data_IF_734414549468
#
_entry.id   IF_734414549468
#
_cell.length_a   1.000
_cell.length_b   1.000
_cell.length_c   1.000
_cell.angle_alpha   90.00
_cell.angle_beta   90.00
_cell.angle_gamma   90.00
#
_symmetry.space_group_name_H-M   'P 1'
#
loop_
_entity.id
_entity.type
_entity.pdbx_description
1 polymer ?
#
# COMPACT_ATOMS: atom_id res chain seq x y z
N UNK A 1 53.78 47.53 6.84
CA UNK A 1 52.48 47.52 6.81
C UNK A 1 51.78 46.36 7.33
N UNK A 2 50.98 46.11 8.06
CA UNK A 2 50.64 44.99 9.17
C UNK A 2 49.01 44.52 8.51
N UNK A 3 48.69 44.23 7.56
CA UNK A 3 47.49 43.69 7.21
C UNK A 3 46.28 42.63 8.54
N UNK A 4 45.33 43.17 8.64
CA UNK A 4 44.52 42.59 9.91
C UNK A 4 44.19 40.97 9.60
N UNK A 5 44.67 40.09 9.54
CA UNK A 5 44.79 38.94 9.60
C UNK A 5 43.53 38.55 11.07
N UNK A 6 42.38 39.44 11.64
CA UNK A 6 41.97 39.13 12.79
C UNK A 6 40.44 39.13 12.64
N UNK A 7 40.13 39.85 11.40
CA UNK A 7 38.14 39.79 10.86
C UNK A 7 37.62 38.27 10.43
N UNK A 8 38.54 37.85 10.13
CA UNK A 8 37.64 36.22 9.73
C UNK A 8 37.78 35.18 10.13
N UNK A 9 37.95 34.97 11.89
CA UNK A 9 37.67 34.19 12.31
C UNK A 9 36.14 34.57 13.31
N UNK A 10 36.07 35.81 13.30
CA UNK A 10 34.55 35.68 13.81
C UNK A 10 32.84 35.50 13.26
N UNK A 11 33.04 35.12 11.94
CA UNK A 11 31.61 34.75 11.36
C UNK A 11 31.46 33.33 11.27
N UNK A 12 32.51 32.67 11.28
CA UNK A 12 32.22 31.29 11.30
C UNK A 12 32.07 30.50 12.40
N UNK A 13 31.30 31.42 13.56
CA UNK A 13 31.15 30.53 14.92
C UNK A 13 28.92 31.13 15.03
N UNK A 14 28.45 31.64 14.27
CA UNK A 14 27.27 31.92 14.09
C UNK A 14 26.22 31.00 13.52
N UNK A 15 26.80 30.00 12.65
CA UNK A 15 26.07 28.76 12.10
C UNK A 15 25.69 27.56 12.70
N UNK A 16 25.75 27.69 14.31
CA UNK A 16 25.65 26.69 15.06
C UNK A 16 24.70 26.37 15.95
N UNK A 17 23.51 27.16 15.61
CA UNK A 17 22.43 27.47 16.37
C UNK A 17 21.25 27.05 15.84
N UNK A 18 20.84 26.81 14.75
CA UNK A 18 19.23 26.34 14.24
C UNK A 18 19.21 25.75 15.30
N UNK A 19 17.86 25.75 15.59
CA UNK A 19 16.66 25.32 16.90
C UNK A 19 16.07 24.18 15.90
N UNK A 20 17.04 22.89 16.40
CA UNK A 20 16.29 21.65 15.79
C UNK A 20 14.59 21.60 16.50
N UNK A 21 14.18 21.93 15.56
CA UNK A 21 12.88 21.54 15.46
C UNK A 21 12.70 20.21 15.73
N UNK A 22 11.76 19.61 16.81
CA UNK A 22 11.58 18.44 17.19
C UNK A 22 11.00 17.80 15.97
N UNK A 23 11.21 17.16 15.42
CA UNK A 23 10.70 16.51 13.65
C UNK A 23 9.20 15.91 14.71
N UNK A 24 8.36 15.88 14.55
CA UNK A 24 7.63 14.80 15.35
C UNK A 24 7.08 13.43 13.89
N UNK A 25 8.08 13.15 14.83
CA UNK A 25 8.59 11.75 14.16
C UNK A 25 6.89 10.97 14.64
N UNK A 26 6.51 10.80 13.73
CA UNK A 26 5.05 9.81 13.21
C UNK A 26 6.01 8.34 13.30
N UNK A 27 4.81 7.89 14.55
CA UNK A 27 5.79 6.96 14.46
C UNK A 27 5.11 5.81 13.67
N UNK A 28 5.90 5.71 12.77
CA UNK A 28 5.89 4.77 11.58
C UNK A 28 6.12 3.12 12.03
N UNK A 29 5.71 2.61 13.39
CA UNK A 29 5.51 1.57 13.65
C UNK A 29 4.20 0.31 13.83
N UNK A 30 2.93 1.31 13.45
CA UNK A 30 2.17 0.59 13.24
C UNK A 30 1.14 0.29 12.23
N UNK A 31 1.79 0.25 11.20
CA UNK A 31 0.97 -0.10 9.80
C UNK A 31 1.95 -0.92 9.48
N UNK A 32 2.95 -1.78 9.67
CA UNK A 32 2.96 -3.10 9.36
C UNK A 32 1.74 -3.81 9.95
N UNK A 33 0.95 -4.08 10.68
CA UNK A 33 0.39 -4.87 11.46
C UNK A 33 -1.13 -5.13 10.47
N UNK A 34 -1.56 -3.77 10.30
CA UNK A 34 -2.78 -4.03 9.37
C UNK A 34 -2.71 -4.59 7.51
N UNK A 35 -1.35 -5.33 7.29
CA UNK A 35 -1.29 -5.53 5.72
C UNK A 35 -2.27 -6.78 5.97
N UNK A 36 -3.02 -6.67 4.70
CA UNK A 36 -3.20 -8.20 4.18
C UNK A 36 -1.84 -9.70 3.67
N UNK A 37 -2.35 -10.34 4.01
CA UNK A 37 -1.99 -11.23 3.18
C UNK A 37 -2.68 -12.23 2.20
N UNK A 38 -2.20 -12.39 1.24
CA UNK A 38 -3.14 -12.68 -0.31
C UNK A 38 -2.69 -14.40 0.10
N UNK A 39 -3.45 -15.27 0.14
CA UNK A 39 -4.07 -16.72 0.17
C UNK A 39 -4.18 -16.94 -1.66
N UNK A 40 -5.18 -16.24 -2.50
CA UNK A 40 -5.64 -17.02 -3.29
C UNK A 40 -6.13 -15.32 -4.37
N UNK A 41 -5.63 -15.06 -5.64
CA UNK A 41 -4.88 -16.07 -6.13
C UNK A 41 -3.11 -16.42 -6.03
N UNK A 42 -2.61 -17.63 -6.29
CA UNK A 42 -1.82 -17.85 -5.69
C UNK A 42 -0.17 -16.95 -6.76
N UNK A 43 0.69 -17.18 -6.19
CA UNK A 43 1.74 -16.36 -6.87
C UNK A 43 2.26 -17.39 -8.31
N UNK A 44 1.93 -17.02 -9.77
CA UNK A 44 2.19 -17.38 -10.80
C UNK A 44 0.73 -18.05 -11.29
N UNK A 45 -0.37 -18.23 -10.85
CA UNK A 45 -1.63 -18.43 -11.17
C UNK A 45 -2.05 -18.21 -12.53
N UNK A 46 -1.99 -18.98 -13.14
CA UNK A 46 -2.92 -18.79 -14.46
C UNK A 46 -4.26 -18.43 -13.95
N UNK A 47 -5.33 -17.44 -13.98
CA UNK A 47 -6.59 -17.21 -14.46
C UNK A 47 -7.19 -17.02 -15.51
N UNK A 48 -8.74 -17.23 -15.79
CA UNK A 48 -9.23 -17.70 -17.44
C UNK A 48 -10.01 -16.81 -17.08
N UNK A 49 -9.97 -15.73 -18.41
CA UNK A 49 -10.92 -14.53 -18.72
C UNK A 49 -12.42 -15.14 -18.24
N UNK A 50 -13.65 -14.42 -18.00
CA UNK A 50 -14.40 -14.76 -17.46
C UNK A 50 -14.82 -16.35 -16.49
N UNK A 51 -14.12 -16.48 -16.27
CA UNK A 51 -14.16 -17.64 -14.61
C UNK A 51 -14.32 -16.57 -13.35
N UNK A 52 -15.33 -17.19 -12.50
CA UNK A 52 -15.20 -16.70 -11.01
C UNK A 52 -13.98 -17.20 -10.11
N UNK A 53 -13.43 -16.24 -9.81
CA UNK A 53 -12.48 -16.72 -8.86
C UNK A 53 -12.69 -15.86 -7.09
N UNK A 54 -12.42 -17.00 -6.30
CA UNK A 54 -12.27 -16.26 -4.82
C UNK A 54 -10.87 -15.72 -4.96
N UNK A 55 -11.08 -14.45 -4.53
CA UNK A 55 -9.81 -13.53 -3.60
C UNK A 55 -9.88 -13.69 -2.57
N UNK A 56 -8.47 -14.20 -1.71
CA UNK A 56 -9.01 -14.88 -0.64
C UNK A 56 -7.94 -14.26 0.53
N UNK A 57 -7.89 -13.51 1.37
CA UNK A 57 -6.89 -13.12 2.45
C UNK A 57 -6.77 -13.29 3.35
N UNK A 58 -5.35 -12.85 4.46
CA UNK A 58 -5.81 -12.90 6.10
C UNK A 58 -5.64 -11.80 6.36
N UNK A 59 -6.10 -11.22 7.49
CA UNK A 59 -6.07 -10.11 8.42
C UNK A 59 -5.62 -9.97 9.47
N UNK A 60 -5.02 -8.97 10.18
CA UNK A 60 -5.11 -8.97 11.79
C UNK A 60 -5.12 -7.60 11.81
N UNK A 61 -6.06 -7.52 12.69
CA UNK A 61 -6.36 -6.04 13.36
C UNK A 61 -6.42 -5.92 15.01
N UNK A 62 -5.57 -6.15 15.69
CA UNK A 62 -5.17 -5.99 17.25
C UNK A 62 -5.99 -4.75 17.85
N UNK A 63 -6.70 -4.87 18.67
CA UNK A 63 -7.05 -3.62 19.19
C UNK A 63 -7.90 -2.30 18.70
N UNK A 64 -8.56 -3.10 17.44
CA UNK A 64 -9.32 -1.84 16.48
C UNK A 64 -10.98 -2.92 16.42
N UNK A 65 -11.50 -1.37 16.11
CA UNK A 65 -13.35 -1.72 16.39
C UNK A 65 -13.28 -2.02 14.49
N UNK A 66 -13.57 -3.03 13.73
CA UNK A 66 -13.77 -3.38 12.67
C UNK A 66 -14.79 -2.16 12.58
N UNK A 67 -15.75 -1.95 13.05
CA UNK A 67 -17.06 -1.43 12.43
C UNK A 67 -16.73 0.52 12.08
N UNK A 68 -15.69 0.73 12.50
CA UNK A 68 -15.05 1.96 11.89
C UNK A 68 -14.04 1.76 10.55
N UNK A 69 -13.94 0.19 10.02
CA UNK A 69 -13.19 0.21 9.26
C UNK A 69 -13.90 -0.15 8.00
N UNK A 70 -12.76 -0.32 6.73
CA UNK A 70 -13.35 -0.93 5.73
C UNK A 70 -12.38 -1.23 4.83
N UNK A 71 -12.60 -2.12 3.62
CA UNK A 71 -11.39 -3.03 3.15
C UNK A 71 -11.77 -2.40 1.23
N UNK A 72 -10.96 -2.39 1.16
CA UNK A 72 -10.98 -1.98 -0.72
C UNK A 72 -10.04 -3.20 -1.36
N UNK A 73 -9.84 -3.71 -2.42
CA UNK A 73 -9.50 -4.38 -3.61
C UNK A 73 -9.41 -3.48 -5.21
N UNK A 74 -8.24 -3.36 -5.50
CA UNK A 74 -7.40 -2.70 -6.62
C UNK A 74 -7.09 -3.83 -7.23
N UNK A 75 -7.12 -3.36 -8.41
CA UNK A 75 -6.54 -4.49 -9.81
C UNK A 75 -5.46 -3.36 -10.49
N UNK A 76 -4.36 -4.32 -10.49
CA UNK A 76 -3.15 -3.89 -11.24
C UNK A 76 -3.00 -4.77 -12.41
N UNK A 77 -2.47 -4.14 -13.47
CA UNK A 77 -2.16 -4.97 -14.49
C UNK A 77 -0.92 -5.12 -15.05
N UNK A 78 -0.08 -4.51 -14.37
CA UNK A 78 1.59 -3.49 -15.01
C UNK A 78 2.77 -4.10 -13.43
N UNK A 79 2.09 -4.72 -12.52
CA UNK A 79 3.27 -5.06 -11.81
C UNK A 79 2.99 -4.05 -10.46
N UNK A 80 1.47 -3.24 -10.55
CA UNK A 80 1.41 -2.24 -9.51
C UNK A 80 2.08 -1.19 -9.63
N UNK A 81 2.55 -0.87 -11.01
CA UNK A 81 2.59 0.21 -11.22
C UNK A 81 1.21 1.82 -11.03
N UNK A 82 -0.02 0.89 -11.78
CA UNK A 82 -0.61 1.74 -12.37
C UNK A 82 -2.19 0.74 -11.66
N UNK A 83 -3.06 1.77 -11.21
CA UNK A 83 -4.47 1.15 -10.55
C UNK A 83 -5.24 0.94 -11.97
N UNK A 84 -5.29 -0.41 -12.48
CA UNK A 84 -6.07 -0.66 -13.67
C UNK A 84 -7.42 -0.51 -13.22
N UNK A 85 -8.44 -1.43 -12.39
CA UNK A 85 -9.29 -1.20 -11.61
C UNK A 85 -9.90 -1.32 -9.88
N UNK A 86 -10.70 -0.32 -9.32
CA UNK A 86 -11.36 -0.48 -8.09
C UNK A 86 -12.06 -1.87 -8.19
N UNK A 87 -11.94 -2.88 -7.65
CA UNK A 87 -13.17 -4.34 -7.76
C UNK A 87 -14.28 -4.12 -6.70
N UNK A 88 -13.86 -3.66 -5.62
CA UNK A 88 -14.87 -3.98 -4.52
C UNK A 88 -14.69 -2.14 -4.07
N UNK A 89 -16.19 -2.02 -4.01
CA UNK A 89 -16.46 -0.88 -2.66
C UNK A 89 -16.08 -1.06 -1.21
N UNK A 90 -16.19 -0.12 -0.60
CA UNK A 90 -16.03 -0.28 1.25
C UNK A 90 -16.93 -1.79 1.10
N UNK A 91 -15.86 -2.40 2.16
CA UNK A 91 -16.56 -3.66 2.68
C UNK A 91 -16.30 -4.14 4.45
N UNK A 92 -17.26 -4.93 4.64
CA UNK A 92 -16.64 -5.16 6.61
C UNK A 92 -15.25 -5.59 6.28
N UNK A 93 -14.14 -5.59 6.85
CA UNK A 93 -12.82 -5.98 7.03
C UNK A 93 -12.94 -7.62 7.61
N UNK A 94 -13.98 -7.55 8.39
CA UNK A 94 -14.07 -9.29 8.81
C UNK A 94 -14.65 -10.11 7.73
N UNK A 95 -14.90 -9.49 6.79
CA UNK A 95 -15.20 -10.13 5.30
C UNK A 95 -14.02 -10.72 4.63
N UNK A 96 -12.70 -11.82 4.49
CA UNK A 96 -11.52 -11.55 4.58
C UNK A 96 -11.77 -12.34 2.96
N UNK A 97 -12.91 -12.35 2.21
CA UNK A 97 -12.30 -12.94 0.66
C UNK A 97 -13.84 -11.97 -0.06
N UNK A 98 -13.32 -12.72 -1.50
CA UNK A 98 -14.04 -11.63 -2.69
C UNK A 98 -14.59 -12.52 -3.81
N UNK A 99 -15.40 -12.75 -4.14
CA UNK A 99 -15.82 -13.17 -5.58
C UNK A 99 -15.68 -12.25 -6.86
N UNK A 100 -14.62 -12.95 -7.89
CA UNK A 100 -14.33 -12.10 -8.41
C UNK A 100 -14.43 -12.37 -10.08
N UNK A 101 -15.18 -11.86 -10.94
CA UNK A 101 -14.94 -12.09 -12.44
C UNK A 101 -13.78 -11.60 -13.02
N UNK A 102 -12.93 -13.02 -13.27
CA UNK A 102 -12.18 -12.07 -14.49
C UNK A 102 -12.06 -11.50 -15.50
N UNK A 103 -11.77 -10.47 -15.74
CA UNK A 103 -11.99 -9.37 -16.92
C UNK A 103 -10.73 -10.26 -17.81
N UNK A 104 -11.23 -9.74 -19.34
CA UNK A 104 -10.63 -9.99 -20.42
C UNK A 104 -9.61 -9.31 -20.90
N UNK A 105 -8.15 -9.05 -19.72
CA UNK A 105 -7.09 -8.03 -20.07
C UNK A 105 -5.86 -8.67 -19.47
N UNK A 106 -5.35 -9.99 -20.83
CA UNK A 106 -4.54 -10.79 -20.81
C UNK A 106 -3.34 -9.67 -20.35
N UNK A 107 -2.35 -10.21 -19.15
CA UNK A 107 -1.08 -9.89 -18.58
C UNK A 107 -0.34 -10.84 -17.78
N UNK A 108 1.03 -11.04 -18.01
CA UNK A 108 1.66 -11.55 -17.19
C UNK A 108 1.93 -11.06 -15.51
N UNK A 109 1.55 -9.77 -15.34
CA UNK A 109 1.83 -8.74 -14.19
C UNK A 109 0.61 -8.59 -13.64
N UNK A 110 -0.36 -8.95 -13.34
CA UNK A 110 -1.36 -8.39 -12.33
C UNK A 110 -1.26 -9.05 -11.12
N UNK A 111 -1.69 -7.81 -10.40
CA UNK A 111 -1.34 -8.21 -8.68
C UNK A 111 -2.50 -7.38 -8.38
N UNK A 112 -2.95 -7.61 -7.05
CA UNK A 112 -4.19 -7.37 -6.01
C UNK A 112 -3.37 -5.95 -5.00
N UNK A 113 -4.09 -4.93 -5.13
CA UNK A 113 -3.61 -4.02 -3.67
C UNK A 113 -4.76 -4.14 -2.77
N UNK A 114 -4.57 -4.68 -1.62
CA UNK A 114 -5.70 -4.68 -0.61
C UNK A 114 -5.48 -3.83 0.26
N UNK A 115 -6.26 -2.79 0.90
CA UNK A 115 -5.99 -1.77 1.03
C UNK A 115 -7.18 -1.76 2.64
N UNK A 116 -6.74 -0.65 3.81
CA UNK A 116 -7.74 -1.15 4.93
C UNK A 116 -7.44 -0.09 5.30
N UNK A 117 -8.88 1.04 5.59
CA UNK A 117 -9.09 2.24 6.29
C UNK A 117 -9.93 2.11 7.38
N UNK A 118 -9.22 2.84 8.61
CA UNK A 118 -9.76 2.61 9.94
C UNK A 118 -10.17 4.30 10.31
N UNK A 119 -11.25 4.71 10.76
CA UNK A 119 -11.36 6.04 10.90
C UNK A 119 -10.64 6.08 11.84
N UNK A 120 -9.65 7.89 11.92
CA UNK A 120 -9.23 8.20 13.07
C UNK A 120 -7.71 6.95 13.49
N UNK A 121 -7.89 6.01 13.06
CA UNK A 121 -6.95 4.71 13.57
C UNK A 121 -6.30 4.23 12.49
N UNK A 122 -6.26 4.16 11.41
CA UNK A 122 -5.65 4.09 10.07
C UNK A 122 -5.49 4.33 9.45
N UNK A 123 -4.81 5.72 8.68
CA UNK A 123 -5.43 6.41 7.59
C UNK A 123 -4.84 5.41 6.27
N UNK A 124 -5.68 5.20 5.49
CA UNK A 124 -5.85 4.49 3.77
C UNK A 124 -4.52 4.85 3.46
N UNK A 125 -3.30 3.72 3.30
CA UNK A 125 -2.06 3.96 2.74
C UNK A 125 -2.27 4.68 1.35
N UNK A 126 -1.51 5.84 0.87
CA UNK A 126 -1.86 6.47 -0.68
C UNK A 126 -0.58 5.79 -1.76
N UNK A 127 -0.03 4.50 -1.23
CA UNK A 127 1.07 3.71 -2.25
C UNK A 127 0.52 2.26 -1.98
N UNK A 128 0.46 1.63 -3.53
CA UNK A 128 0.35 0.30 -3.12
C UNK A 128 0.94 -0.73 -2.61
N UNK A 129 -0.05 -1.43 -1.80
CA UNK A 129 0.65 -2.57 -1.03
C UNK A 129 0.84 -3.95 -2.24
N UNK A 130 1.55 -4.11 -2.78
CA UNK A 130 1.92 -5.08 -4.11
C UNK A 130 2.03 -6.36 -3.43
N UNK A 131 0.67 -6.92 -3.31
CA UNK A 131 0.78 -8.27 -3.35
C UNK A 131 1.21 -9.26 -4.72
N UNK A 132 1.08 -11.09 -4.47
CA UNK A 132 1.69 -11.93 -5.31
C UNK A 132 1.42 -11.56 -6.18
N UNK A 133 2.44 -11.80 -7.72
CA UNK A 133 1.60 -11.58 -9.16
C UNK A 133 1.22 -12.70 -9.18
N UNK A 134 0.42 -12.50 -10.09
CA UNK A 134 -0.30 -13.70 -11.08
C UNK A 134 -0.70 -13.33 -12.31
N UNK A 135 -0.82 -13.81 -13.49
CA UNK A 135 -1.25 -14.13 -14.77
C UNK A 135 -2.57 -14.10 -14.89
N UNK A 136 -3.56 -13.47 -16.15
CA UNK A 136 -4.73 -13.16 -16.49
C UNK A 136 -4.24 -13.86 -17.71
N UNK A 137 -4.88 -15.11 -18.31
CA UNK A 137 -4.58 -16.03 -19.71
C UNK A 137 -5.43 -15.21 -20.93
N UNK A 138 -5.38 -15.28 -21.95
CA UNK A 138 -6.02 -15.23 -22.98
C UNK A 138 -7.26 -15.50 -22.93
N UNK A 139 -8.79 -14.78 -23.61
CA UNK A 139 -9.89 -15.52 -23.28
C UNK A 139 -9.72 -17.24 -24.04
N UNK A 140 -10.29 -18.24 -23.77
CA UNK A 140 -9.99 -19.40 -24.60
C UNK A 140 -12.06 -19.03 -25.66
N UNK A 141 -11.62 -18.25 -27.05
CA UNK A 141 -13.28 -19.03 -27.67
C UNK A 141 -13.47 -20.10 -27.80
#
# INVERSE_FOLDING_TARGET
MKTPRLILALLALIFALAPQLPGTAFAQGTQDNYRAKLISPRAGQVLIPGQVVRIEWTANFPNVDLTMCETEILLSLDGGRTIYMLLTEQRNPKIQYFDWTVPNTPTNSAVLDIRFGCLNLYPETPSLQIQSAFVIGPSVN
#
